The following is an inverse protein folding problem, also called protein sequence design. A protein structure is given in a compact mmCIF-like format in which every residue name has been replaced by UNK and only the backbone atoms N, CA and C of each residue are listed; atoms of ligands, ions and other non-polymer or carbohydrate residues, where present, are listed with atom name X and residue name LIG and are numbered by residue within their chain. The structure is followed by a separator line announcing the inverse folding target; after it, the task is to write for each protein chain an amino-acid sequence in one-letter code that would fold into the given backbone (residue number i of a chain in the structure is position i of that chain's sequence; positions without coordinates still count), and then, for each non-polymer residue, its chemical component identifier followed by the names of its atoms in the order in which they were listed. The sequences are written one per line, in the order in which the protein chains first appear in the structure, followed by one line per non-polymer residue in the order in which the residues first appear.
data_IF_290998680191
#
_entry.id   IF_290998680191
#
_cell.length_a   1.000
_cell.length_b   1.000
_cell.length_c   1.000
_cell.angle_alpha   90.00
_cell.angle_beta   90.00
_cell.angle_gamma   90.00
#
_symmetry.space_group_name_H-M   'P 1'
#
loop_
_entity.id
_entity.type
_entity.pdbx_description
1 polymer ?
#
# COMPACT_ATOMS: atom_id res chain seq x y z
N UNK A 1 -12.88 -4.81 7.76
CA UNK A 1 -13.02 -3.69 6.26
C UNK A 1 -12.85 -2.56 6.74
N UNK A 2 -14.00 -1.98 7.66
CA UNK A 2 -14.00 -0.95 8.35
C UNK A 2 -12.82 -0.51 9.21
N UNK A 3 -12.64 -1.83 10.07
CA UNK A 3 -12.16 -1.05 11.51
C UNK A 3 -10.24 -1.50 11.29
N UNK A 4 -9.55 -2.18 10.37
CA UNK A 4 -8.56 -1.78 10.35
C UNK A 4 -7.99 -0.51 9.86
N UNK A 5 -8.70 0.43 8.98
CA UNK A 5 -8.21 1.46 8.76
C UNK A 5 -8.81 2.70 9.38
N UNK A 6 -9.29 2.70 10.54
CA UNK A 6 -9.46 3.17 11.50
C UNK A 6 -8.41 3.20 12.58
N UNK A 7 -7.89 1.94 13.00
CA UNK A 7 -6.80 1.79 13.60
C UNK A 7 -5.83 2.55 13.07
N UNK A 8 -5.61 2.51 11.86
CA UNK A 8 -4.09 2.95 11.22
C UNK A 8 -4.51 4.61 11.38
N UNK A 9 -5.79 5.05 10.83
CA UNK A 9 -5.92 6.58 11.25
C UNK A 9 -5.77 7.02 12.87
N UNK A 10 -6.07 5.59 13.86
CA UNK A 10 -6.41 6.42 14.93
C UNK A 10 -4.50 6.26 15.22
N UNK A 11 -3.32 5.40 14.72
CA UNK A 11 -1.84 5.46 15.10
C UNK A 11 -1.63 6.45 14.14
N UNK A 12 -1.70 7.24 13.09
CA UNK A 12 -1.27 7.72 12.49
C UNK A 12 -1.85 9.83 13.01
N UNK A 13 -2.61 9.57 13.25
CA UNK A 13 -3.13 10.58 14.18
C UNK A 13 -2.21 11.09 15.61
N UNK A 14 -2.43 9.77 16.03
CA UNK A 14 -1.34 10.14 17.10
C UNK A 14 0.26 10.54 16.93
N UNK A 15 0.44 9.83 15.59
CA UNK A 15 1.48 10.32 15.39
C UNK A 15 2.11 11.54 14.97
N UNK A 16 1.33 13.16 15.12
CA UNK A 16 0.68 13.86 14.77
C UNK A 16 1.96 15.24 14.46
N UNK A 17 3.28 14.77 14.79
CA UNK A 17 4.07 15.88 14.41
C UNK A 17 4.68 15.26 13.06
N UNK A 18 4.71 13.64 12.77
CA UNK A 18 5.45 13.52 11.13
C UNK A 18 4.58 13.95 10.04
N UNK A 19 5.49 14.80 9.25
CA UNK A 19 5.21 14.72 7.83
C UNK A 19 4.66 14.14 7.23
N UNK A 20 5.16 13.09 7.36
CA UNK A 20 4.35 11.64 6.82
C UNK A 20 3.70 11.34 7.01
N UNK A 21 3.04 11.03 8.57
CA UNK A 21 1.70 10.99 8.83
C UNK A 21 0.85 12.12 8.81
N UNK A 22 1.07 12.86 8.44
CA UNK A 22 0.10 14.06 7.81
C UNK A 22 0.16 14.23 6.10
N UNK A 23 0.57 13.73 5.47
CA UNK A 23 0.73 13.58 4.30
C UNK A 23 -0.31 12.16 3.81
N UNK A 24 -0.26 11.16 4.59
CA UNK A 24 -0.71 9.74 4.16
C UNK A 24 -2.47 9.85 4.80
N UNK A 25 -2.35 10.60 6.21
CA UNK A 25 -3.66 11.01 6.40
C UNK A 25 -4.68 11.54 5.79
N UNK A 26 -4.28 12.78 4.90
CA UNK A 26 -4.60 13.49 3.87
C UNK A 26 -5.16 12.43 2.74
N UNK A 27 -4.47 11.55 2.43
CA UNK A 27 -4.44 10.79 1.02
C UNK A 27 -5.64 9.79 1.74
N UNK A 28 -5.69 9.34 3.04
CA UNK A 28 -6.39 8.48 3.68
C UNK A 28 -7.93 9.12 3.76
N UNK A 29 -8.37 10.61 3.71
CA UNK A 29 -9.40 11.08 4.11
C UNK A 29 -10.31 11.76 2.60
N UNK A 30 -9.84 11.16 1.29
CA UNK A 30 -10.36 11.30 0.04
C UNK A 30 -10.83 10.31 -0.41
N UNK A 31 -12.30 9.96 -0.85
CA UNK A 31 -13.21 8.83 -0.86
C UNK A 31 -12.46 7.97 -2.62
N UNK A 32 -11.57 9.16 -3.16
CA UNK A 32 -11.67 8.44 -4.62
C UNK A 32 -10.20 8.31 -4.86
N UNK A 33 -9.38 8.13 -4.00
CA UNK A 33 -7.77 8.19 -3.52
C UNK A 33 -7.10 7.38 -4.55
N UNK A 34 -6.52 7.85 -5.83
CA UNK A 34 -5.45 7.01 -6.34
C UNK A 34 -4.35 7.15 -5.79
N UNK A 35 -4.10 5.87 -4.72
CA UNK A 35 -3.13 5.89 -3.60
C UNK A 35 -1.73 5.59 -4.69
N UNK A 36 -1.48 4.85 -5.52
CA UNK A 36 -0.24 4.50 -5.93
C UNK A 36 -0.11 3.45 -7.25
N UNK A 37 0.73 3.51 -8.33
CA UNK A 37 1.20 2.84 -9.28
C UNK A 37 2.42 2.36 -8.76
N UNK A 38 2.43 1.17 -8.57
CA UNK A 38 3.59 0.44 -7.99
C UNK A 38 4.22 -0.66 -9.07
N UNK A 39 5.23 0.00 -9.68
CA UNK A 39 5.52 -1.49 -11.02
C UNK A 39 7.11 -2.17 -9.75
N UNK A 40 6.50 -3.40 -10.23
CA UNK A 40 7.33 -4.58 -9.65
C UNK A 40 8.51 -5.11 -11.42
N UNK A 41 9.57 -5.49 -10.64
CA UNK A 41 10.69 -6.24 -11.61
C UNK A 41 9.92 -7.55 -12.06
N UNK A 42 10.06 -8.63 -12.65
CA UNK A 42 9.75 -10.17 -12.90
C UNK A 42 10.74 -10.80 -11.85
N UNK A 43 11.47 -10.64 -11.58
CA UNK A 43 12.70 -11.52 -10.61
C UNK A 43 12.05 -11.55 -9.26
N UNK A 44 11.41 -10.87 -9.12
CA UNK A 44 10.08 -10.36 -7.98
C UNK A 44 9.32 -11.20 -7.83
N UNK A 45 8.71 -11.41 -8.64
CA UNK A 45 7.63 -12.45 -8.76
C UNK A 45 7.88 -13.86 -9.43
N UNK A 46 9.21 -14.05 -9.15
CA UNK A 46 9.53 -15.47 -8.68
C UNK A 46 10.69 -15.88 -7.60
N UNK A 47 11.54 -14.76 -6.96
CA UNK A 47 12.52 -14.86 -5.76
C UNK A 47 11.42 -14.33 -4.55
N UNK A 48 10.76 -13.67 -4.18
CA UNK A 48 9.74 -12.62 -3.72
C UNK A 48 8.27 -12.76 -3.15
N UNK A 49 7.71 -13.59 -4.12
CA UNK A 49 6.28 -13.67 -4.21
C UNK A 49 5.54 -13.95 -3.24
N UNK A 50 5.49 -14.63 -1.65
CA UNK A 50 5.13 -14.32 -0.91
C UNK A 50 5.60 -13.39 -0.38
N UNK A 51 6.11 -12.64 0.25
CA UNK A 51 6.85 -11.25 0.77
C UNK A 51 6.21 -10.07 -0.12
N UNK A 52 6.22 -10.39 -1.38
CA UNK A 52 4.79 -9.42 -2.10
C UNK A 52 3.78 -9.55 -1.82
N UNK A 53 3.04 -10.97 -1.85
CA UNK A 53 1.77 -11.10 -0.95
C UNK A 53 1.35 -10.64 -0.09
N UNK A 54 1.67 -10.82 0.76
CA UNK A 54 1.52 -9.98 2.06
C UNK A 54 1.60 -8.53 1.98
N UNK A 55 2.65 -7.88 1.56
CA UNK A 55 2.84 -6.10 1.68
C UNK A 55 1.76 -6.14 0.76
N UNK A 56 0.68 -6.60 -0.69
CA UNK A 56 0.09 -6.01 -1.26
C UNK A 56 -1.32 -6.50 -0.22
N UNK A 57 -1.75 -7.50 0.45
CA UNK A 57 -2.27 -8.03 1.14
C UNK A 57 -2.70 -7.00 2.35
N UNK A 58 -1.34 -6.14 2.70
CA UNK A 58 -1.46 -5.63 3.85
C UNK A 58 -1.92 -4.49 3.40
N UNK A 59 -1.67 -3.46 2.08
CA UNK A 59 -2.16 -2.64 1.59
C UNK A 59 -3.51 -2.67 1.47
N UNK A 60 -4.66 -3.85 1.22
CA UNK A 60 -5.78 -4.09 0.46
C UNK A 60 -6.43 -3.95 1.86
N UNK A 61 -6.01 -4.60 3.28
CA UNK A 61 -6.23 -4.35 4.20
C UNK A 61 -6.63 -3.07 4.91
N UNK A 62 -5.64 -1.99 4.48
CA UNK A 62 -5.89 -0.84 4.68
C UNK A 62 -6.49 0.20 3.94
N UNK A 63 -7.47 -1.06 2.82
CA UNK A 63 -8.09 -0.47 1.57
C UNK A 63 -7.28 0.96 1.10
N UNK A 64 -6.28 0.70 0.50
CA UNK A 64 -5.02 1.18 -0.25
C UNK A 64 -4.97 0.88 -1.29
N UNK A 65 -5.86 0.66 -2.03
CA UNK A 65 -6.10 -0.24 -3.62
C UNK A 65 -4.90 0.11 -5.22
N UNK A 66 -3.66 0.04 -4.69
CA UNK A 66 -2.50 0.51 -6.11
C UNK A 66 -2.99 -0.06 -7.03
N UNK A 67 -2.61 0.51 -7.97
CA UNK A 67 -2.42 -0.23 -9.34
C UNK A 67 -0.92 -0.82 -9.66
N UNK A 68 -1.17 -2.59 -9.87
CA UNK A 68 -0.17 -2.38 -9.92
C UNK A 68 0.25 -2.96 -11.36
N UNK A 69 2.08 -2.86 -11.62
CA UNK A 69 2.33 -2.62 -13.13
C UNK A 69 3.44 -3.86 -13.10
N UNK A 70 3.75 -5.13 -14.12
CA UNK A 70 4.84 -5.76 -13.67
C UNK A 70 5.41 -6.20 -14.90
N UNK A 71 6.52 -6.14 -15.00
CA UNK A 71 7.13 -6.82 -16.13
C UNK A 71 7.67 -8.53 -15.76
N UNK A 72 7.59 -9.20 -16.79
CA UNK A 72 8.23 -10.89 -16.78
C UNK A 72 9.57 -11.35 -17.22
N UNK A 73 10.23 -10.45 -17.19
CA UNK A 73 11.89 -10.71 -16.88
C UNK A 73 12.87 -11.51 -17.15
N UNK A 74 13.22 -12.65 -16.13
CA UNK A 74 13.47 -13.52 -16.58
C UNK A 74 13.06 -14.69 -17.39
N UNK A 75 12.01 -14.51 -16.70
CA UNK A 75 10.66 -15.99 -16.96
C UNK A 75 10.16 -15.83 -18.65
N UNK A 76 10.69 -14.36 -19.38
CA UNK A 76 10.85 -14.33 -20.73
C UNK A 76 11.67 -14.64 -21.71
#
# INVERSE_FOLDING_TARGET
MAEIRRVVNQVLSQLGTSREARYYLKQYSEDDLQFAVIKIGGAVLDEETEALAAALGFLANLGLMPIILHGAGPQL
#
